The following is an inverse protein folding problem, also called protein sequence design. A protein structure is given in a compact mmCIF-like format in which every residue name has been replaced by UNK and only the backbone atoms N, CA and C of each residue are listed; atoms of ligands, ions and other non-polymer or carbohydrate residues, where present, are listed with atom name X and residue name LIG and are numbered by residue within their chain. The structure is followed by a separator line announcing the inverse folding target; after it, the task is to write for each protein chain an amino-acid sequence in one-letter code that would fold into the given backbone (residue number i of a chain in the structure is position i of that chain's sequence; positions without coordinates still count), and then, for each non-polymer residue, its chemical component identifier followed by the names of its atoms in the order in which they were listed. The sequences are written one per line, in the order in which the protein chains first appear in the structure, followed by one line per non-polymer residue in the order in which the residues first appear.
data_IF_070066196379
#
_entry.id   IF_070066196379
#
_cell.length_a   1.000
_cell.length_b   1.000
_cell.length_c   1.000
_cell.angle_alpha   90.00
_cell.angle_beta   90.00
_cell.angle_gamma   90.00
#
_symmetry.space_group_name_H-M   'P 1'
#
loop_
_entity.id
_entity.type
_entity.pdbx_description
1 polymer ?
#
# COMPACT_ATOMS: atom_id res chain seq x y z
N UNK A 1 -11.77 -10.69 22.80
CA UNK A 1 -11.48 -9.65 22.39
C UNK A 1 -12.28 -9.33 21.15
N UNK A 2 -13.11 -8.77 20.70
CA UNK A 2 -13.84 -8.55 19.05
C UNK A 2 -12.95 -8.72 18.23
N UNK A 3 -13.60 -9.26 16.94
CA UNK A 3 -12.62 -9.73 15.10
C UNK A 3 -12.64 -8.27 14.63
N UNK A 4 -13.71 -7.75 14.79
CA UNK A 4 -13.78 -6.48 14.63
C UNK A 4 -12.82 -4.97 14.61
N UNK A 5 -12.34 -5.27 16.36
CA UNK A 5 -10.95 -4.11 16.63
C UNK A 5 -9.66 -4.84 15.68
N UNK A 6 -9.69 -6.25 15.64
CA UNK A 6 -8.46 -6.26 15.03
C UNK A 6 -8.11 -6.26 13.98
N UNK A 7 -9.59 -5.98 12.86
CA UNK A 7 -9.49 -5.91 11.38
C UNK A 7 -9.17 -4.38 11.68
N UNK A 8 -9.69 -3.26 12.33
CA UNK A 8 -9.08 -2.04 12.39
C UNK A 8 -8.11 -1.48 12.79
N UNK A 9 -7.30 -2.58 13.65
CA UNK A 9 -5.76 -2.52 14.06
C UNK A 9 -5.18 -2.92 12.68
N UNK A 10 -5.80 -4.11 12.19
CA UNK A 10 -4.87 -4.19 11.01
C UNK A 10 -4.81 -3.39 9.91
N UNK A 11 -5.63 -2.75 9.24
CA UNK A 11 -5.60 -1.92 8.68
C UNK A 11 -4.81 -0.43 8.98
N UNK A 12 -4.80 -0.09 10.56
CA UNK A 12 -4.45 1.04 10.38
C UNK A 12 -2.71 0.66 10.54
N UNK A 13 -2.32 -0.46 10.68
CA UNK A 13 -1.17 -0.98 10.87
C UNK A 13 -0.55 -1.21 9.61
N UNK A 14 -1.20 -1.74 8.87
CA UNK A 14 -0.78 -1.71 7.30
C UNK A 14 -0.37 -0.47 6.52
N UNK A 15 -1.49 0.65 7.16
CA UNK A 15 -1.40 2.43 6.58
C UNK A 15 -0.14 2.87 7.30
N UNK A 16 0.37 2.73 8.30
CA UNK A 16 1.28 3.15 9.28
C UNK A 16 2.61 2.46 8.74
N UNK A 17 2.35 1.33 8.13
CA UNK A 17 4.00 0.47 7.45
C UNK A 17 4.25 0.97 6.35
N UNK A 18 3.00 1.52 5.44
CA UNK A 18 2.70 2.26 3.96
C UNK A 18 3.87 3.46 4.18
N UNK A 19 3.36 4.44 5.14
CA UNK A 19 3.53 5.80 5.06
C UNK A 19 5.63 5.50 6.11
N UNK A 20 5.71 4.83 6.51
CA UNK A 20 6.99 4.36 7.07
C UNK A 20 8.21 4.27 5.83
N UNK A 21 7.45 2.92 4.87
CA UNK A 21 8.29 2.94 3.83
C UNK A 21 8.44 3.90 2.78
N UNK A 22 7.31 5.00 2.46
CA UNK A 22 7.12 5.85 1.85
C UNK A 22 8.33 6.65 2.05
N UNK A 23 8.20 7.31 3.14
CA UNK A 23 9.11 8.25 3.96
C UNK A 23 11.00 7.58 4.01
N UNK A 24 11.24 6.39 4.60
CA UNK A 24 12.35 5.82 4.02
C UNK A 24 12.78 5.31 2.08
N UNK A 25 11.51 5.86 1.69
CA UNK A 25 12.21 5.49 -0.18
C UNK A 25 12.30 7.35 0.12
N UNK A 26 11.88 8.04 0.06
CA UNK A 26 12.07 9.11 -0.02
C UNK A 26 13.51 9.80 0.57
N UNK A 27 13.79 9.59 1.53
CA UNK A 27 15.26 9.65 2.60
C UNK A 27 16.24 8.58 1.99
N UNK A 28 16.24 7.70 1.33
CA UNK A 28 16.65 6.64 1.00
C UNK A 28 18.48 6.91 0.54
N UNK A 29 18.11 7.75 -0.64
CA UNK A 29 19.67 8.37 -0.83
C UNK A 29 20.35 8.70 0.17
N UNK A 30 19.69 9.28 1.33
CA UNK A 30 20.31 10.58 2.33
C UNK A 30 20.83 9.60 3.34
N UNK A 31 20.10 8.34 3.41
CA UNK A 31 20.25 7.63 4.66
C UNK A 31 21.93 6.99 4.86
N UNK A 32 22.01 7.05 5.82
CA UNK A 32 23.45 6.12 6.23
C UNK A 32 23.61 4.55 6.14
N UNK A 33 24.46 3.73 5.52
CA UNK A 33 24.50 2.33 5.41
C UNK A 33 23.71 1.30 6.54
N UNK A 34 24.16 2.26 7.79
CA UNK A 34 23.73 1.01 9.06
C UNK A 34 21.83 1.30 9.09
N UNK A 35 21.51 2.77 9.23
CA UNK A 35 20.23 3.00 8.86
C UNK A 35 19.42 2.46 7.82
N UNK A 36 20.50 1.87 6.48
CA UNK A 36 19.64 1.13 5.13
C UNK A 36 19.76 -0.22 5.92
N UNK A 37 20.52 -0.99 6.49
CA UNK A 37 20.46 -2.18 7.13
C UNK A 37 18.85 -2.53 8.17
N UNK A 38 18.75 -1.11 8.90
CA UNK A 38 18.20 -1.11 10.13
C UNK A 38 16.66 -1.37 9.48
N UNK A 39 16.56 -0.64 8.40
CA UNK A 39 15.59 -0.85 7.48
C UNK A 39 14.81 -1.51 6.86
N UNK A 40 15.95 -2.70 6.14
CA UNK A 40 15.25 -4.14 5.45
C UNK A 40 14.30 -4.81 6.39
N UNK A 41 14.50 -4.77 7.39
CA UNK A 41 12.99 -5.67 8.41
C UNK A 41 11.61 -4.66 8.50
N UNK A 42 11.88 -3.71 8.12
CA UNK A 42 10.51 -2.82 8.65
C UNK A 42 10.31 -3.17 6.61
N UNK A 43 11.12 -2.97 5.83
CA UNK A 43 10.68 -3.06 4.44
C UNK A 43 9.91 -4.42 4.24
N UNK A 44 10.92 -5.63 4.70
CA UNK A 44 10.25 -6.78 4.47
C UNK A 44 8.98 -6.96 5.05
N UNK A 45 8.59 -6.52 6.62
CA UNK A 45 7.33 -6.54 7.38
C UNK A 45 5.99 -6.07 6.06
N UNK A 46 6.51 -4.86 5.59
CA UNK A 46 5.45 -3.78 5.20
C UNK A 46 5.12 -4.84 3.72
N UNK A 47 6.12 -5.06 3.10
CA UNK A 47 5.97 -6.06 1.77
C UNK A 47 5.27 -7.55 2.46
N UNK A 48 5.31 -8.35 3.24
CA UNK A 48 4.65 -9.05 3.35
C UNK A 48 3.57 -8.67 3.94
N UNK A 49 2.81 -7.58 4.98
CA UNK A 49 1.42 -7.31 4.91
C UNK A 49 0.80 -6.93 3.40
N UNK A 50 1.89 -6.41 2.93
CA UNK A 50 0.94 -5.80 1.59
C UNK A 50 0.72 -6.64 0.90
N UNK A 51 1.57 -8.10 0.50
CA UNK A 51 1.17 -9.06 0.07
C UNK A 51 -0.29 -9.59 0.48
N UNK A 52 -0.50 -10.42 1.61
CA UNK A 52 -0.98 -10.69 2.54
C UNK A 52 -2.75 -9.97 2.27
N UNK A 53 -2.28 -8.94 2.78
CA UNK A 53 -3.57 -7.63 2.04
C UNK A 53 -3.65 -8.04 1.61
N UNK A 54 -3.04 -8.06 -0.21
CA UNK A 54 -3.79 -7.82 -1.74
C UNK A 54 -4.32 -9.35 -1.88
N UNK A 55 -4.20 -10.51 -1.05
CA UNK A 55 -4.90 -11.98 -1.55
C UNK A 55 -5.89 -11.93 -0.65
N UNK A 56 -6.06 -11.07 0.30
CA UNK A 56 -7.40 -11.03 1.11
C UNK A 56 -7.95 -10.41 1.16
N UNK A 57 -8.26 -8.82 2.38
CA UNK A 57 -8.76 -8.11 2.29
C UNK A 57 -9.07 -7.17 0.43
N UNK A 58 -7.95 -7.33 -0.33
CA UNK A 58 -8.23 -6.36 -1.73
C UNK A 58 -9.25 -7.25 -2.18
N UNK A 59 -8.89 -8.96 -2.46
CA UNK A 59 -9.93 -9.71 -3.02
C UNK A 59 -11.51 -8.92 -2.64
N UNK A 60 -11.78 -8.75 -1.60
CA UNK A 60 -13.17 -8.30 -1.31
C UNK A 60 -13.70 -6.77 -2.08
N UNK A 61 -12.63 -6.07 -1.40
CA UNK A 61 -12.52 -4.44 -1.86
C UNK A 61 -12.86 -4.55 -2.99
N UNK A 62 -12.14 -5.97 -4.29
CA UNK A 62 -12.22 -5.45 -5.69
C UNK A 62 -13.41 -6.58 -6.07
N UNK A 63 -13.82 -7.26 -5.80
CA UNK A 63 -14.46 -8.37 -5.66
C UNK A 63 -13.51 -9.31 -6.79
N UNK A 64 -12.35 -9.32 -7.01
CA UNK A 64 -11.62 -10.20 -8.14
C UNK A 64 -10.22 -10.72 -7.64
N UNK A 65 -9.65 -11.40 -8.19
CA UNK A 65 -8.24 -11.72 -8.00
C UNK A 65 -7.41 -10.81 -7.74
N UNK A 66 -5.96 -10.56 -7.72
CA UNK A 66 -4.85 -10.27 -7.79
C UNK A 66 -4.59 -10.30 -9.54
N UNK A 67 -4.67 -9.09 -10.65
CA UNK A 67 -4.17 -9.11 -12.21
C UNK A 67 -2.93 -9.76 -12.32
N UNK A 68 -2.48 -10.30 -13.08
CA UNK A 68 -1.41 -10.98 -13.58
C UNK A 68 -0.16 -9.80 -13.09
N UNK A 69 0.93 -10.17 -12.48
CA UNK A 69 2.12 -9.47 -12.05
C UNK A 69 1.68 -8.54 -11.13
N UNK A 70 0.67 -8.13 -10.53
CA UNK A 70 -0.16 -7.25 -9.40
C UNK A 70 0.35 -8.17 -8.19
N UNK A 71 1.40 -8.88 -7.51
CA UNK A 71 1.47 -9.17 -6.29
C UNK A 71 0.96 -8.77 -4.91
N UNK A 72 1.24 -7.14 -4.83
CA UNK A 72 0.80 -6.04 -3.99
C UNK A 72 0.17 -5.05 -4.03
N UNK A 73 -0.99 -4.81 -2.95
CA UNK A 73 -2.01 -4.09 -3.04
C UNK A 73 -1.49 -2.83 -3.98
N UNK A 74 -0.29 -1.95 -3.76
CA UNK A 74 0.35 -0.90 -3.87
C UNK A 74 0.48 -1.07 -5.81
N UNK A 75 1.18 -2.46 -6.63
CA UNK A 75 1.35 -2.60 -7.45
C UNK A 75 -0.55 -2.59 -8.12
N UNK A 76 -1.47 -3.16 -7.18
CA UNK A 76 -2.89 -3.18 -7.84
C UNK A 76 -3.81 -2.03 -7.79
N UNK A 77 -3.59 -1.67 -7.02
CA UNK A 77 -3.96 0.31 -7.46
C UNK A 77 -3.36 0.84 -8.45
N UNK A 78 -2.17 1.41 -8.88
CA UNK A 78 -1.61 1.59 -9.65
C UNK A 78 -1.95 0.63 -10.99
N UNK A 79 -2.58 -0.37 -11.28
CA UNK A 79 -3.25 -0.89 -12.24
C UNK A 79 -4.24 -0.56 -12.36
N UNK A 80 -5.01 -0.55 -11.51
CA UNK A 80 -6.45 -0.32 -12.30
C UNK A 80 -6.47 1.29 -11.82
N UNK A 81 -5.75 2.25 -11.69
CA UNK A 81 -6.01 3.32 -11.78
C UNK A 81 -4.85 4.06 -13.07
N UNK A 82 -4.11 3.29 -14.02
CA UNK A 82 -3.68 2.94 -14.95
C UNK A 82 -4.42 2.70 -16.24
N UNK A 83 -5.06 1.42 -16.02
CA UNK A 83 -5.68 1.06 -16.79
C UNK A 83 -6.88 0.63 -17.11
N UNK A 84 -8.05 0.87 -16.17
CA UNK A 84 -9.24 0.97 -15.84
C UNK A 84 -9.95 1.86 -15.12
N UNK A 85 -9.11 3.21 -15.42
CA UNK A 85 -10.47 4.85 -14.65
C UNK A 85 -10.79 4.97 -14.46
N UNK A 86 -11.74 4.51 -15.41
CA UNK A 86 -13.78 4.40 -16.04
C UNK A 86 -14.28 3.92 -15.03
N UNK A 87 -13.88 2.91 -14.42
CA UNK A 87 -14.43 1.54 -13.78
C UNK A 87 -14.68 1.90 -11.85
N UNK A 88 -15.53 1.55 -11.25
CA UNK A 88 -15.93 1.55 -10.08
C UNK A 88 -14.19 1.34 -9.22
N UNK A 89 -13.50 0.58 -10.01
CA UNK A 89 -12.37 0.21 -9.22
C UNK A 89 -11.19 1.10 -9.38
N UNK A 90 -11.27 1.32 -10.81
CA UNK A 90 -10.31 2.58 -10.61
C UNK A 90 -10.62 4.25 -10.32
N UNK A 91 -11.82 4.08 -10.09
CA UNK A 91 -12.35 5.15 -8.66
C UNK A 91 -12.15 4.51 -7.35
N UNK A 92 -12.19 3.57 -6.83
CA UNK A 92 -11.49 3.46 -5.70
C UNK A 92 -10.25 3.44 -5.49
N UNK A 93 -9.32 3.17 -6.51
CA UNK A 93 -7.70 3.08 -6.11
C UNK A 93 -7.77 4.44 -6.27
N UNK A 94 -7.91 5.35 -7.14
CA UNK A 94 -8.10 6.38 -7.07
C UNK A 94 -8.53 7.06 -5.71
N UNK A 95 -9.64 7.10 -5.49
CA UNK A 95 -9.56 7.53 -3.73
C UNK A 95 -8.79 6.97 -3.12
N UNK A 96 -8.32 6.10 -2.66
CA UNK A 96 -7.41 5.60 -1.85
C UNK A 96 -6.44 6.05 -1.98
N UNK A 97 -5.79 6.36 -3.34
CA UNK A 97 -4.82 6.80 -3.67
C UNK A 97 -4.73 8.39 -3.05
N UNK A 98 -5.26 8.97 -3.42
CA UNK A 98 -5.72 10.80 -2.97
C UNK A 98 -5.86 10.84 -1.67
N UNK A 99 -6.58 10.04 -0.71
CA UNK A 99 -7.02 10.66 0.39
C UNK A 99 -6.32 9.90 1.47
N UNK A 100 -5.24 8.64 1.31
CA UNK A 100 -4.61 7.97 2.44
C UNK A 100 -3.42 7.67 2.06
N UNK A 101 -2.81 8.14 0.60
CA UNK A 101 -1.53 8.07 -0.03
C UNK A 101 -0.63 9.20 -0.25
N UNK A 102 -1.40 9.89 -1.10
CA UNK A 102 -0.89 11.21 -1.50
C UNK A 102 -0.38 12.57 -0.55
N UNK A 103 -1.47 12.09 0.49
CA UNK A 103 -1.28 13.58 1.38
C UNK A 103 0.23 13.65 2.56
N UNK A 104 0.39 12.43 2.47
CA UNK A 104 2.11 11.90 3.24
C UNK A 104 3.38 11.87 1.93
N UNK A 105 3.22 11.79 0.26
CA UNK A 105 4.14 11.93 -0.43
C UNK A 105 4.27 12.70 -1.18
N UNK A 106 5.50 13.53 -1.12
CA UNK A 106 5.97 14.37 -1.73
C UNK A 106 5.54 14.59 -3.10
N UNK A 107 5.49 14.97 -4.15
CA UNK A 107 5.14 14.91 -5.72
C UNK A 107 4.06 14.25 -6.45
N UNK A 108 3.05 14.14 -5.91
CA UNK A 108 1.88 13.36 -6.13
C UNK A 108 2.05 12.14 -6.97
N UNK A 109 2.00 10.93 -6.03
CA UNK A 109 2.46 9.99 -6.56
C UNK A 109 0.70 9.48 -7.98
N UNK A 110 -0.06 10.07 -7.13
CA UNK A 110 -1.30 9.30 -7.71
C UNK A 110 -2.35 10.32 -8.83
N UNK A 111 -1.31 11.13 -8.89
CA UNK A 111 -2.34 12.77 -10.25
C UNK A 111 -1.98 11.91 -11.39
#
# INVERSE_FOLDING_TARGET
MSSVAFFFLYLYVFWVLFLACAALYQGWHQATPLVKVLAVPLALTAFVVDLVFNYTFAVLLFLQWPPQGCYTLTKRISYYKNHEPGTWRGKVGKFICQNFLDPFQQGGHCS
#
